data_IF_216749525476
#
_entry.id   IF_216749525476
#
_cell.length_a   1.000
_cell.length_b   1.000
_cell.length_c   1.000
_cell.angle_alpha   90.00
_cell.angle_beta   90.00
_cell.angle_gamma   90.00
#
_symmetry.space_group_name_H-M   'P 1'
#
loop_
_entity.id
_entity.type
_entity.pdbx_description
1 polymer ?
#
# COMPACT_ATOMS: atom_id res chain seq x y z
N UNK A 1 -46.87 -18.97 -57.02
CA UNK A 1 -45.02 -18.57 -57.01
C UNK A 1 -45.26 -17.67 -56.12
N UNK A 2 -45.72 -16.40 -55.64
CA UNK A 2 -45.72 -15.92 -54.35
C UNK A 2 -45.85 -16.18 -53.64
N UNK A 3 -46.55 -17.12 -53.28
CA UNK A 3 -46.89 -17.71 -51.32
C UNK A 3 -45.97 -18.79 -51.19
N UNK A 4 -45.15 -19.59 -52.11
CA UNK A 4 -44.07 -20.66 -51.39
C UNK A 4 -42.81 -19.80 -51.31
N UNK A 5 -43.05 -19.31 -52.47
CA UNK A 5 -41.56 -18.02 -51.95
C UNK A 5 -41.48 -17.16 -50.54
N UNK A 6 -42.50 -16.65 -50.33
CA UNK A 6 -42.49 -15.74 -49.09
C UNK A 6 -42.43 -16.94 -47.59
N UNK A 7 -43.27 -17.92 -48.08
CA UNK A 7 -42.99 -18.96 -46.46
C UNK A 7 -41.01 -19.84 -47.23
N UNK A 8 -40.66 -19.78 -47.94
CA UNK A 8 -39.57 -20.14 -47.82
C UNK A 8 -38.51 -19.50 -46.76
N UNK A 9 -38.67 -17.92 -47.41
CA UNK A 9 -38.40 -17.01 -46.96
C UNK A 9 -38.47 -16.62 -45.38
N UNK A 10 -39.54 -16.85 -44.49
CA UNK A 10 -39.74 -16.76 -43.69
C UNK A 10 -39.37 -17.65 -42.69
N UNK A 11 -39.24 -19.39 -43.26
CA UNK A 11 -38.94 -20.47 -42.38
C UNK A 11 -37.02 -20.10 -42.41
N UNK A 12 -36.60 -19.32 -43.38
CA UNK A 12 -35.19 -19.14 -44.06
C UNK A 12 -34.56 -18.10 -43.00
N UNK A 13 -35.37 -17.20 -42.80
CA UNK A 13 -35.37 -15.65 -41.58
C UNK A 13 -35.77 -16.65 -40.02
N UNK A 14 -35.97 -17.39 -40.20
CA UNK A 14 -36.75 -17.90 -38.26
C UNK A 14 -35.37 -18.81 -38.07
N UNK A 15 -34.91 -20.08 -39.30
CA UNK A 15 -33.71 -20.27 -39.12
C UNK A 15 -32.74 -19.93 -38.75
N UNK A 16 -32.08 -19.09 -39.61
CA UNK A 16 -31.03 -18.09 -39.02
C UNK A 16 -31.44 -17.14 -37.93
N UNK A 17 -32.37 -16.50 -37.42
CA UNK A 17 -32.42 -16.46 -36.46
C UNK A 17 -32.56 -17.31 -35.02
N UNK A 18 -33.24 -18.88 -35.52
CA UNK A 18 -32.53 -19.41 -34.12
C UNK A 18 -31.13 -20.05 -34.64
N UNK A 19 -30.90 -19.91 -35.64
CA UNK A 19 -29.14 -20.39 -35.28
C UNK A 19 -27.77 -19.49 -34.42
N UNK A 20 -28.71 -18.06 -34.76
CA UNK A 20 -28.42 -17.04 -33.94
C UNK A 20 -28.63 -17.10 -32.02
N UNK A 21 -29.83 -17.83 -32.14
CA UNK A 21 -29.88 -17.60 -30.75
C UNK A 21 -29.19 -18.56 -29.93
N UNK A 22 -29.18 -19.88 -30.90
CA UNK A 22 -28.26 -20.86 -30.35
C UNK A 22 -26.81 -21.19 -30.83
N UNK A 23 -26.26 -19.96 -30.99
CA UNK A 23 -24.75 -19.62 -31.34
C UNK A 23 -23.87 -19.14 -29.82
N UNK A 24 -25.22 -17.77 -28.79
CA UNK A 24 -24.32 -18.06 -28.04
C UNK A 24 -23.70 -18.51 -27.30
N UNK A 25 -22.27 -18.69 -27.40
CA UNK A 25 -21.55 -18.97 -26.63
C UNK A 25 -21.46 -18.21 -25.28
N UNK A 26 -20.91 -18.70 -23.87
CA UNK A 26 -20.13 -18.26 -23.07
C UNK A 26 -19.23 -17.74 -22.91
N UNK A 27 -18.38 -16.59 -22.27
CA UNK A 27 -17.00 -16.75 -22.32
C UNK A 27 -17.10 -16.40 -20.52
N UNK A 28 -16.50 -17.48 -20.40
CA UNK A 28 -15.91 -16.42 -18.62
C UNK A 28 -14.21 -16.49 -18.56
N UNK A 29 -14.18 -15.51 -17.62
CA UNK A 29 -12.74 -14.94 -17.20
C UNK A 29 -12.69 -15.03 -15.71
N UNK A 30 -11.46 -15.84 -15.61
CA UNK A 30 -11.10 -15.78 -14.33
C UNK A 30 -9.77 -15.29 -14.14
N UNK A 31 -9.65 -14.26 -13.25
CA UNK A 31 -8.20 -13.60 -13.48
C UNK A 31 -7.60 -13.86 -11.78
N UNK A 32 -6.64 -14.28 -11.94
CA UNK A 32 -5.29 -14.80 -10.53
C UNK A 32 -4.68 -13.75 -10.38
N UNK A 33 -3.73 -13.46 -8.89
CA UNK A 33 -2.98 -13.07 -9.35
C UNK A 33 -1.79 -13.98 -9.09
N UNK A 34 -0.93 -13.89 -9.73
CA UNK A 34 0.21 -15.13 -9.92
C UNK A 34 1.32 -13.71 -8.49
N UNK A 35 2.75 -14.18 -8.97
CA UNK A 35 3.77 -13.41 -8.01
C UNK A 35 3.69 -12.40 -8.14
N UNK A 36 3.84 -10.97 -6.69
CA UNK A 36 3.56 -9.80 -6.77
C UNK A 36 5.44 -9.73 -5.85
N UNK A 37 6.15 -8.69 -6.81
CA UNK A 37 7.02 -7.88 -5.57
C UNK A 37 6.72 -6.93 -5.80
N UNK A 38 6.74 -5.89 -4.59
CA UNK A 38 6.56 -4.92 -4.22
C UNK A 38 7.74 -4.20 -3.64
N UNK A 39 8.17 -3.36 -4.38
CA UNK A 39 8.81 -2.04 -3.82
C UNK A 39 9.13 -0.83 -2.52
N UNK A 40 9.13 -1.22 -1.49
CA UNK A 40 8.19 0.31 -0.85
C UNK A 40 9.26 0.84 0.60
N UNK A 41 9.15 1.61 0.84
CA UNK A 41 9.84 2.04 2.38
C UNK A 41 8.54 1.57 3.34
N UNK A 42 9.15 1.18 4.38
CA UNK A 42 8.59 1.43 5.97
C UNK A 42 8.70 2.76 6.45
N UNK A 43 7.72 3.40 6.48
CA UNK A 43 7.22 4.50 6.75
C UNK A 43 6.14 4.78 8.00
N UNK A 44 7.46 4.91 8.72
CA UNK A 44 6.57 5.05 10.59
C UNK A 44 6.22 6.26 10.18
N UNK A 45 5.31 6.70 11.52
CA UNK A 45 4.64 8.24 11.73
C UNK A 45 5.25 9.02 12.19
N UNK A 46 5.03 10.50 11.82
CA UNK A 46 6.50 11.36 11.82
C UNK A 46 6.43 11.69 14.08
N UNK A 47 7.55 11.75 14.12
CA UNK A 47 8.02 12.23 15.64
C UNK A 47 7.55 13.72 15.92
N UNK A 48 6.59 13.92 16.62
CA UNK A 48 6.45 15.38 17.39
C UNK A 48 6.83 15.17 18.97
N UNK A 49 7.73 16.05 19.31
CA UNK A 49 7.45 16.37 20.62
C UNK A 49 7.65 18.01 21.12
N UNK A 50 6.49 17.55 21.71
CA UNK A 50 5.66 19.39 22.28
C UNK A 50 6.77 20.31 22.46
N UNK A 51 7.57 21.24 22.15
CA UNK A 51 8.39 21.83 23.18
C UNK A 51 8.02 22.95 23.49
N UNK A 52 6.80 23.96 22.60
CA UNK A 52 6.50 24.95 22.62
C UNK A 52 5.20 25.46 23.31
N UNK A 53 4.93 26.46 24.22
CA UNK A 53 3.72 26.49 24.89
C UNK A 53 2.63 27.57 24.41
N UNK A 54 2.95 28.13 23.28
CA UNK A 54 2.36 29.44 22.65
C UNK A 54 1.75 28.97 21.22
N UNK A 55 0.51 29.29 21.24
CA UNK A 55 -0.24 29.31 20.22
C UNK A 55 -0.14 29.91 19.14
N UNK A 56 0.07 29.48 18.16
CA UNK A 56 0.61 29.75 16.47
C UNK A 56 2.38 29.71 16.01
N UNK A 57 2.72 29.14 17.26
CA UNK A 57 4.21 28.17 17.20
C UNK A 57 4.18 27.27 15.87
N UNK A 58 5.17 27.42 15.28
CA UNK A 58 5.79 26.62 13.83
C UNK A 58 6.50 26.01 14.58
N UNK A 59 6.69 24.62 14.09
CA UNK A 59 8.04 23.28 14.08
C UNK A 59 8.15 22.99 12.97
N UNK A 60 9.47 22.92 12.39
CA UNK A 60 10.11 22.62 10.86
C UNK A 60 10.73 21.40 11.37
N UNK A 61 10.94 20.35 11.13
CA UNK A 61 11.39 19.08 11.43
C UNK A 61 11.79 18.18 10.48
N UNK A 62 13.26 18.62 9.72
CA UNK A 62 13.68 17.83 8.71
C UNK A 62 14.29 16.62 9.87
N UNK A 63 14.01 15.17 9.13
CA UNK A 63 14.51 14.06 9.37
C UNK A 63 14.94 13.36 8.35
N UNK A 64 16.06 12.20 9.29
CA UNK A 64 16.50 11.14 8.25
C UNK A 64 16.25 9.79 9.18
N UNK A 65 15.39 8.44 8.34
CA UNK A 65 15.68 7.22 9.45
C UNK A 65 16.25 6.41 8.37
N UNK A 66 17.43 5.41 9.07
CA UNK A 66 18.10 3.89 8.41
C UNK A 66 17.19 2.59 8.76
N UNK A 67 17.25 1.86 7.86
CA UNK A 67 16.92 0.52 8.02
C UNK A 67 17.84 -0.45 7.83
N UNK A 68 18.16 -0.57 8.92
CA UNK A 68 19.34 -2.05 9.18
C UNK A 68 19.16 -3.24 8.72
N UNK A 69 18.94 -3.22 7.56
CA UNK A 69 18.23 -4.94 7.14
C UNK A 69 17.85 -4.86 4.91
N UNK A 70 18.77 -5.99 4.84
CA UNK A 70 18.73 -6.01 3.27
C UNK A 70 17.36 -7.38 3.50
N UNK A 71 16.37 -7.05 3.94
CA UNK A 71 15.36 -8.39 4.50
C UNK A 71 14.29 -8.06 3.20
N UNK A 72 13.95 -8.61 2.16
CA UNK A 72 13.34 -9.11 1.64
C UNK A 72 12.41 -9.67 2.24
N UNK A 73 10.71 -9.31 2.43
CA UNK A 73 9.57 -10.20 3.13
C UNK A 73 9.02 -11.04 2.33
N UNK A 74 8.83 -12.25 2.86
CA UNK A 74 7.97 -12.80 1.58
C UNK A 74 6.73 -13.23 2.46
N UNK A 75 5.43 -13.09 1.83
CA UNK A 75 4.23 -13.21 2.10
C UNK A 75 3.16 -13.90 1.11
N UNK A 76 1.99 -14.09 1.47
CA UNK A 76 1.11 -14.76 0.38
C UNK A 76 0.10 -14.10 0.33
N UNK A 77 -0.27 -13.73 -0.92
CA UNK A 77 -1.84 -12.92 -1.42
C UNK A 77 -2.97 -13.97 -0.78
N UNK A 78 -4.10 -12.76 -0.88
CA UNK A 78 -5.00 -13.83 -0.44
C UNK A 78 -5.68 -14.38 -1.76
N UNK A 79 -5.50 -13.66 -2.74
CA UNK A 79 -6.14 -14.41 -4.10
C UNK A 79 -5.11 -15.41 -5.00
N UNK A 80 -4.37 -16.55 -3.88
CA UNK A 80 -3.78 -17.83 -4.25
C UNK A 80 -4.05 -18.82 -5.02
N UNK A 81 -3.35 -18.96 -6.37
CA UNK A 81 -3.53 -20.08 -7.04
C UNK A 81 -2.81 -20.37 -6.90
N UNK A 82 -3.09 -21.52 -6.27
CA UNK A 82 -1.99 -23.34 -5.84
C UNK A 82 -1.98 -24.34 -6.92
N UNK A 83 -1.40 -23.80 -8.04
CA UNK A 83 -1.75 -24.94 -9.50
C UNK A 83 -0.33 -24.62 -10.38
N UNK A 84 -0.05 -25.28 -11.06
CA UNK A 84 1.25 -25.46 -12.60
C UNK A 84 -0.24 -25.19 -13.38
N UNK A 85 0.13 -24.01 -14.13
CA UNK A 85 -0.37 -23.60 -15.61
C UNK A 85 0.46 -24.45 -16.89
N UNK A 86 -0.45 -24.77 -17.61
CA UNK A 86 0.23 -24.87 -18.72
C UNK A 86 -0.26 -24.12 -19.68
N UNK A 87 0.97 -23.11 -20.26
CA UNK A 87 0.74 -21.94 -21.09
C UNK A 87 0.40 -22.72 -22.78
N UNK A 88 1.68 -23.22 -22.73
CA UNK A 88 1.41 -23.97 -24.06
C UNK A 88 2.25 -25.38 -24.23
N UNK A 89 2.51 -25.96 -25.03
CA UNK A 89 3.25 -27.38 -25.06
C UNK A 89 4.84 -27.30 -24.13
N UNK A 90 5.38 -26.17 -24.41
CA UNK A 90 6.65 -26.12 -23.17
C UNK A 90 6.83 -25.14 -22.06
N UNK A 91 5.74 -24.23 -22.11
CA UNK A 91 5.13 -23.33 -20.75
C UNK A 91 5.03 -23.65 -19.82
N UNK A 92 5.45 -23.70 -18.83
CA UNK A 92 4.76 -23.97 -17.53
C UNK A 92 4.99 -22.95 -16.05
N UNK A 93 3.76 -22.20 -15.81
CA UNK A 93 3.93 -21.49 -14.32
C UNK A 93 3.65 -22.25 -13.38
N UNK A 94 4.14 -22.19 -12.70
CA UNK A 94 4.16 -22.48 -10.92
C UNK A 94 4.09 -21.93 -9.93
N UNK A 95 2.86 -21.33 -9.65
CA UNK A 95 2.15 -20.51 -8.84
C UNK A 95 3.29 -20.90 -7.25
N UNK A 96 4.19 -19.97 -6.67
CA UNK A 96 4.90 -20.50 -5.13
C UNK A 96 3.62 -20.00 -4.03
N UNK A 97 4.59 -20.79 -2.73
CA UNK A 97 3.58 -20.92 -1.90
C UNK A 97 3.33 -19.54 -1.20
N UNK A 98 4.50 -18.53 -1.25
CA UNK A 98 4.48 -17.65 -0.87
C UNK A 98 4.77 -16.42 -2.39
N UNK A 99 4.16 -15.76 -2.52
CA UNK A 99 3.78 -15.38 -3.86
C UNK A 99 4.07 -13.65 -3.94
N UNK A 100 4.32 -13.60 -2.71
CA UNK A 100 4.51 -11.95 -2.10
C UNK A 100 6.07 -11.82 -1.62
N UNK A 101 6.69 -10.83 -2.20
CA UNK A 101 8.13 -10.68 -2.29
C UNK A 101 8.21 -8.71 -2.24
N UNK A 102 8.00 -8.47 -0.84
CA UNK A 102 8.72 -7.17 -0.31
C UNK A 102 9.76 -6.47 -0.24
N UNK A 103 10.67 -5.11 -0.52
CA UNK A 103 11.67 -5.35 -0.94
C UNK A 103 11.67 -3.84 -0.39
N UNK A 104 12.42 -3.46 0.44
CA UNK A 104 12.30 -2.63 1.61
C UNK A 104 13.79 -1.24 1.39
N UNK A 105 13.53 -0.19 0.82
CA UNK A 105 13.85 0.66 1.33
C UNK A 105 14.69 1.27 2.63
N UNK A 106 15.81 1.23 2.31
CA UNK A 106 17.09 1.54 3.54
C UNK A 106 16.85 3.36 3.72
N UNK A 107 17.03 4.13 2.99
CA UNK A 107 17.14 5.25 3.44
C UNK A 107 15.57 6.16 3.19
N UNK A 108 15.25 6.78 4.21
CA UNK A 108 14.19 7.68 4.16
C UNK A 108 14.27 9.17 4.97
N UNK A 109 14.58 9.83 4.39
CA UNK A 109 14.57 11.35 4.57
C UNK A 109 13.27 12.16 4.45
N UNK A 110 12.86 13.61 5.38
CA UNK A 110 11.89 13.99 4.96
C UNK A 110 11.46 15.39 5.93
N UNK A 111 11.00 15.88 5.68
CA UNK A 111 10.69 17.50 6.12
C UNK A 111 9.42 17.52 7.04
N UNK A 112 9.36 17.64 8.17
CA UNK A 112 7.68 18.22 8.91
C UNK A 112 7.45 18.78 9.36
N UNK A 113 6.10 19.64 8.98
CA UNK A 113 5.80 20.74 9.38
C UNK A 113 4.51 20.43 10.93
N UNK A 114 5.02 20.85 11.89
CA UNK A 114 3.85 20.92 13.36
C UNK A 114 3.30 22.59 13.49
N UNK A 115 2.22 23.33 13.32
CA UNK A 115 1.88 23.99 13.48
C UNK A 115 0.70 24.17 15.11
N UNK A 116 1.37 24.51 15.84
CA UNK A 116 0.41 24.69 17.25
C UNK A 116 -0.95 25.84 17.15
N UNK A 117 -2.29 25.26 16.61
CA UNK A 117 -3.44 26.33 16.56
C UNK A 117 -4.18 26.24 18.01
N UNK A 118 -4.26 25.76 18.90
CA UNK A 118 -4.53 26.05 20.18
C UNK A 118 -4.04 25.35 21.49
N UNK A 119 -3.84 25.62 22.46
CA UNK A 119 -3.02 25.36 23.52
C UNK A 119 -2.91 23.31 23.92
N UNK A 120 -4.10 22.81 23.32
CA UNK A 120 -4.43 21.50 23.19
C UNK A 120 -4.29 20.71 21.90
N UNK A 121 -4.59 21.74 21.02
CA UNK A 121 -4.04 21.23 19.29
C UNK A 121 -3.28 21.79 18.58
N UNK A 122 -2.74 20.70 17.77
CA UNK A 122 -1.95 21.02 16.83
C UNK A 122 -2.48 19.94 15.22
N UNK A 123 -2.01 21.09 14.25
CA UNK A 123 -1.90 20.51 12.78
C UNK A 123 -0.68 20.44 12.41
N UNK A 124 -0.73 18.90 11.41
CA UNK A 124 0.97 18.99 11.07
C UNK A 124 0.56 18.47 9.75
N UNK A 125 1.63 18.13 9.39
CA UNK A 125 2.21 17.42 7.88
C UNK A 125 3.22 17.15 7.25
N UNK A 126 3.46 16.74 6.06
CA UNK A 126 5.04 16.88 5.71
C UNK A 126 5.11 15.64 4.58
N UNK A 127 6.36 15.79 3.86
CA UNK A 127 6.79 14.80 2.90
C UNK A 127 8.00 14.31 2.63
N UNK A 128 8.04 13.17 2.54
CA UNK A 128 8.99 12.16 2.74
C UNK A 128 9.40 11.82 1.12
N UNK A 129 10.92 11.18 1.60
CA UNK A 129 11.55 10.70 0.39
C UNK A 129 12.70 9.69 0.79
N UNK A 130 12.06 8.22 0.00
CA UNK A 130 12.94 7.47 0.10
C UNK A 130 13.97 7.15 -1.25
N UNK A 131 14.73 6.21 -0.64
CA UNK A 131 16.06 6.23 -1.81
C UNK A 131 16.27 4.53 -1.38
N UNK A 132 16.20 3.44 -2.98
CA UNK A 132 17.18 2.57 -3.10
C UNK A 132 18.02 2.47 -4.38
N UNK A 133 19.62 2.54 -4.35
CA UNK A 133 20.07 1.86 -5.47
C UNK A 133 19.75 3.75 -6.40
N UNK A 134 18.69 3.02 -7.28
CA UNK A 134 18.70 4.04 -8.75
C UNK A 134 16.93 4.44 -8.26
N UNK A 135 16.29 3.74 -7.56
CA UNK A 135 14.85 4.32 -7.55
C UNK A 135 14.58 5.37 -6.22
N UNK A 136 13.86 5.98 -6.30
CA UNK A 136 13.23 6.88 -5.63
C UNK A 136 11.73 7.04 -5.35
N UNK A 137 11.46 6.97 -4.14
CA UNK A 137 9.91 7.24 -4.38
C UNK A 137 9.41 8.12 -3.14
N UNK A 138 8.25 8.94 -3.57
CA UNK A 138 7.95 9.96 -2.03
C UNK A 138 6.71 9.67 -1.56
N UNK A 139 6.38 10.50 -0.93
CA UNK A 139 5.38 10.45 0.15
C UNK A 139 5.54 11.65 1.16
N UNK A 140 4.15 11.50 2.14
CA UNK A 140 3.92 12.69 2.84
C UNK A 140 3.18 12.01 4.11
N UNK A 141 2.96 13.06 4.94
CA UNK A 141 1.88 12.69 5.77
C UNK A 141 0.79 14.17 6.22
N UNK A 142 0.19 13.54 7.01
CA UNK A 142 -1.06 14.88 8.18
C UNK A 142 -1.72 14.10 8.85
N UNK A 143 -2.15 14.91 9.33
CA UNK A 143 -3.10 15.06 10.85
C UNK A 143 -2.85 15.99 11.58
N UNK A 144 -3.75 15.22 12.93
CA UNK A 144 -4.05 16.13 13.96
C UNK A 144 -3.34 15.68 15.41
N UNK A 145 -2.77 16.70 16.20
CA UNK A 145 -1.91 16.46 17.87
C UNK A 145 -2.67 16.99 18.50
N UNK A 146 -2.86 15.85 19.56
CA UNK A 146 -3.99 16.38 20.85
C UNK A 146 -2.97 16.33 21.81
N UNK A 147 -2.53 17.48 22.99
CA UNK A 147 -1.33 17.78 24.02
C UNK A 147 -2.10 18.47 25.04
N UNK A 148 -1.30 17.76 26.33
CA UNK A 148 -1.53 18.29 27.37
C UNK A 148 -0.41 18.66 27.69
N UNK A 149 -0.50 19.86 28.71
CA UNK A 149 1.25 20.40 29.17
C UNK A 149 1.18 20.28 30.26
N UNK A 150 1.70 18.93 31.16
CA UNK A 150 1.93 19.01 32.39
C UNK A 150 3.22 19.53 32.72
N UNK A 151 3.77 19.66 34.28
CA UNK A 151 4.46 20.21 34.49
C UNK A 151 5.74 19.55 34.64
N UNK A 152 5.68 18.45 34.30
CA UNK A 152 6.90 17.48 34.71
C UNK A 152 6.76 16.69 32.92
N UNK A 153 5.85 16.24 32.86
CA UNK A 153 5.67 15.33 31.44
C UNK A 153 4.59 16.38 30.67
N UNK A 154 5.13 16.10 29.22
CA UNK A 154 4.13 16.65 28.30
C UNK A 154 3.91 15.06 27.30
N UNK A 155 2.62 14.75 27.45
CA UNK A 155 1.81 13.85 26.51
C UNK A 155 1.33 14.22 24.84
N UNK A 156 1.52 13.62 23.94
CA UNK A 156 0.70 14.10 23.11
C UNK A 156 0.03 13.07 22.33
N UNK A 157 -0.85 13.03 22.05
CA UNK A 157 -1.77 11.80 20.87
C UNK A 157 -1.72 12.36 19.49
N UNK A 158 -1.49 11.71 18.33
CA UNK A 158 -1.61 11.88 17.27
C UNK A 158 -2.12 11.06 16.58
N UNK A 159 -3.16 11.72 15.56
CA UNK A 159 -3.97 10.46 14.46
C UNK A 159 -3.67 11.38 13.09
N UNK A 160 -3.11 10.32 12.32
CA UNK A 160 -3.03 10.56 10.74
C UNK A 160 -3.25 9.54 9.85
N UNK A 161 -2.27 10.43 8.77
CA UNK A 161 -2.32 9.68 7.40
C UNK A 161 -1.18 9.45 6.94
N UNK A 162 -0.57 8.47 6.42
CA UNK A 162 0.55 8.56 5.67
C UNK A 162 0.55 8.34 4.28
N UNK A 163 0.81 9.20 3.15
CA UNK A 163 0.50 8.49 1.81
C UNK A 163 1.61 8.35 1.46
N UNK A 164 1.82 7.40 0.52
CA UNK A 164 2.95 6.52 0.29
C UNK A 164 2.80 6.41 -1.87
N UNK A 165 3.78 6.09 -1.96
CA UNK A 165 4.69 5.27 -3.76
C UNK A 165 4.98 4.28 -3.46
N UNK A 166 4.54 3.52 -3.84
CA UNK A 166 4.98 1.85 -4.32
C UNK A 166 5.54 1.65 -5.35
N UNK A 167 6.15 1.06 -5.76
CA UNK A 167 6.74 0.41 -7.24
C UNK A 167 6.71 -1.22 -6.73
N UNK A 168 5.54 -2.19 -8.05
CA UNK A 168 5.21 -3.41 -8.10
C UNK A 168 5.57 -3.64 -9.70
N UNK A 169 5.35 -5.07 -9.36
CA UNK A 169 5.28 -6.14 -10.50
C UNK A 169 4.72 -6.78 -10.10
N UNK A 170 3.44 -7.41 -11.05
CA UNK A 170 2.72 -8.21 -10.36
C UNK A 170 2.60 -9.19 -11.78
N UNK A 171 2.36 -10.25 -11.69
CA UNK A 171 2.17 -11.84 -12.46
C UNK A 171 0.25 -12.02 -12.34
N UNK A 172 0.17 -11.30 -13.52
CA UNK A 172 -1.51 -11.86 -13.61
C UNK A 172 -2.01 -12.76 -14.39
N UNK A 173 -2.69 -14.06 -14.27
CA UNK A 173 -2.95 -15.49 -15.11
C UNK A 173 -4.64 -15.11 -15.18
N UNK A 174 -4.61 -15.26 -16.26
CA UNK A 174 -6.22 -15.37 -17.18
C UNK A 174 -6.22 -16.64 -17.19
N UNK A 175 -7.17 -17.17 -16.97
CA UNK A 175 -8.03 -18.48 -17.58
C UNK A 175 -9.62 -17.83 -18.22
N UNK A 176 -8.92 -18.06 -19.79
CA UNK A 176 -10.79 -17.98 -20.59
C UNK A 176 -11.43 -19.25 -20.63
N UNK A 177 -12.47 -19.42 -20.53
CA UNK A 177 -13.11 -20.72 -20.72
C UNK A 177 -14.50 -20.20 -21.58
N UNK A 178 -14.68 -20.80 -22.82
CA UNK A 178 -15.44 -20.79 -23.97
C UNK A 178 -16.58 -21.34 -23.66
N UNK A 179 -18.08 -21.44 -23.58
CA UNK A 179 -18.38 -22.37 -23.72
C UNK A 179 -19.85 -22.31 -24.73
N UNK A 180 -19.09 -23.27 -25.65
CA UNK A 180 -20.70 -23.30 -26.76
C UNK A 180 -21.16 -24.57 -26.89
N UNK A 181 -22.91 -24.27 -28.06
CA UNK A 181 -23.10 -25.43 -28.15
C UNK A 181 -22.04 -26.82 -28.64
N UNK A 182 -21.12 -26.59 -29.04
CA UNK A 182 -20.51 -27.83 -29.82
C UNK A 182 -19.18 -27.91 -28.51
N UNK A 183 -18.86 -27.38 -27.57
CA UNK A 183 -17.95 -28.06 -26.46
C UNK A 183 -17.73 -26.71 -25.88
N UNK A 184 -16.83 -27.48 -25.09
CA UNK A 184 -15.79 -26.08 -23.89
C UNK A 184 -14.38 -25.88 -24.74
N UNK A 185 -13.99 -24.78 -24.54
CA UNK A 185 -12.51 -24.68 -24.78
C UNK A 185 -11.98 -23.68 -23.61
N UNK A 186 -10.76 -23.97 -22.96
CA UNK A 186 -10.20 -23.41 -21.83
C UNK A 186 -8.79 -22.90 -22.26
N UNK A 187 -8.35 -21.41 -22.53
CA UNK A 187 -7.05 -20.87 -22.62
C UNK A 187 -6.65 -20.39 -21.33
N UNK A 188 -5.37 -20.08 -21.25
CA UNK A 188 -4.17 -19.49 -19.95
C UNK A 188 -2.78 -18.74 -20.76
N UNK A 189 -3.51 -17.30 -20.37
CA UNK A 189 -2.44 -16.58 -20.88
C UNK A 189 -1.99 -15.66 -19.60
N UNK A 190 -0.98 -14.91 -19.30
CA UNK A 190 0.01 -14.80 -18.43
C UNK A 190 0.33 -13.31 -18.97
N UNK A 191 0.20 -12.24 -17.69
CA UNK A 191 0.76 -10.82 -18.13
C UNK A 191 0.96 -11.00 -16.81
N UNK A 192 2.64 -9.17 -17.31
CA UNK A 192 3.35 -9.40 -16.31
C UNK A 192 3.15 -7.85 -16.33
N UNK A 193 2.36 -7.57 -15.45
CA UNK A 193 2.58 -5.55 -14.96
C UNK A 193 3.61 -5.16 -14.05
N UNK A 194 3.82 -4.00 -14.38
CA UNK A 194 5.41 -3.35 -13.68
C UNK A 194 4.36 -1.90 -13.49
N UNK A 195 4.17 -1.02 -12.64
CA UNK A 195 3.65 0.40 -11.97
C UNK A 195 4.25 1.01 -11.28
N UNK A 196 3.20 1.84 -11.13
CA UNK A 196 3.60 2.43 -9.27
C UNK A 196 2.20 2.71 -9.06
N UNK A 197 2.12 2.82 -7.52
CA UNK A 197 0.76 3.20 -7.18
C UNK A 197 0.79 3.66 -5.76
N UNK A 198 -0.19 4.64 -5.14
CA UNK A 198 0.10 5.53 -4.15
C UNK A 198 -0.97 5.16 -3.14
N UNK A 199 -1.01 4.74 -1.95
CA UNK A 199 -1.41 4.44 -0.93
C UNK A 199 -1.71 5.40 0.16
N UNK A 200 -2.87 5.41 0.68
CA UNK A 200 -3.27 6.30 1.87
C UNK A 200 -3.49 5.31 3.27
N UNK A 201 -2.63 5.70 4.46
CA UNK A 201 -2.55 4.61 5.45
C UNK A 201 -2.44 5.47 6.95
N UNK A 202 -3.73 5.21 7.21
CA UNK A 202 -3.77 5.61 8.62
C UNK A 202 -2.65 5.50 10.16
N UNK A 203 -2.54 6.11 10.91
CA UNK A 203 -1.84 5.62 12.30
C UNK A 203 -2.43 6.82 13.28
N UNK A 204 -1.98 6.25 14.29
CA UNK A 204 -2.42 6.57 15.68
C UNK A 204 -1.01 6.78 16.51
N UNK A 205 -0.61 7.50 17.05
CA UNK A 205 0.49 7.57 18.10
C UNK A 205 0.24 8.13 19.33
N UNK A 206 1.06 7.95 20.60
CA UNK A 206 1.25 8.69 21.98
C UNK A 206 2.75 8.90 22.11
N UNK A 207 2.81 10.15 21.94
CA UNK A 207 4.67 10.57 22.67
C UNK A 207 4.35 11.01 24.07
N UNK A 208 5.20 10.37 24.99
CA UNK A 208 5.17 11.45 26.17
C UNK A 208 7.06 11.59 26.19
N UNK A 209 7.03 13.08 26.92
CA UNK A 209 8.48 13.85 26.91
C UNK A 209 8.74 14.50 28.39
N UNK A 210 9.69 14.06 28.59
CA UNK A 210 10.13 15.46 29.62
C UNK A 210 10.06 16.68 29.51
N UNK A 211 9.55 17.39 30.73
CA UNK A 211 8.93 18.67 30.43
C UNK A 211 10.65 19.49 30.39
N UNK A 212 10.57 20.70 29.30
CA UNK A 212 11.89 21.06 28.80
C UNK A 212 12.40 22.51 29.02
N UNK A 213 11.91 22.78 30.61
CA UNK A 213 12.42 23.46 31.10
C UNK A 213 14.14 23.46 31.87
N UNK A 214 14.97 23.93 30.83
CA UNK A 214 16.37 23.89 31.12
C UNK A 214 16.96 22.97 31.15
N UNK A 215 16.94 22.08 30.87
CA UNK A 215 17.69 20.76 30.55
C UNK A 215 18.71 20.64 29.15
N UNK A 216 19.69 20.14 29.20
CA UNK A 216 20.26 19.92 28.24
C UNK A 216 20.13 18.81 27.80
N UNK A 217 19.68 17.80 28.25
CA UNK A 217 18.98 16.44 27.51
C UNK A 217 17.52 16.27 28.18
N UNK A 218 16.77 15.93 27.37
CA UNK A 218 15.51 15.59 27.58
C UNK A 218 15.12 14.10 26.96
N UNK A 219 14.67 13.77 27.66
CA UNK A 219 14.08 12.20 27.24
C UNK A 219 12.47 11.67 26.51
N UNK A 220 12.38 11.30 25.79
CA UNK A 220 11.07 11.36 24.87
C UNK A 220 10.83 9.32 24.60
N UNK A 221 9.70 9.10 24.79
CA UNK A 221 8.99 8.05 24.37
C UNK A 221 7.88 8.11 23.11
N UNK A 222 8.14 7.28 22.14
CA UNK A 222 6.56 7.47 21.27
C UNK A 222 6.26 5.78 21.02
N UNK A 223 5.10 5.63 21.69
CA UNK A 223 4.46 4.23 20.95
C UNK A 223 3.57 4.72 19.93
N UNK A 224 2.87 3.70 18.92
CA UNK A 224 2.18 3.62 18.02
C UNK A 224 1.45 2.75 17.27
N UNK A 225 0.64 2.70 16.41
CA UNK A 225 0.61 1.74 15.55
C UNK A 225 0.25 2.61 14.21
N UNK A 226 0.10 1.69 13.03
CA UNK A 226 0.07 1.91 11.78
C UNK A 226 0.38 0.92 10.93
N UNK A 227 -0.65 1.25 9.88
CA UNK A 227 -1.17 0.12 8.98
C UNK A 227 -0.32 0.88 6.98
N UNK A 228 0.41 -0.14 6.82
CA UNK A 228 0.75 0.19 5.33
C UNK A 228 -0.23 -0.59 4.62
N UNK A 229 -0.90 -0.36 3.70
CA UNK A 229 -0.88 -1.16 2.35
C UNK A 229 -0.29 -1.37 1.46
N UNK A 230 0.06 -2.20 1.19
CA UNK A 230 1.21 -2.63 -0.13
C UNK A 230 1.00 -2.64 -1.86
N UNK A 231 -0.32 -3.23 -1.91
CA UNK A 231 -1.41 -2.89 -2.97
C UNK A 231 -2.38 -3.10 -3.04
N UNK A 232 -2.97 -1.88 -3.83
CA UNK A 232 -3.96 -1.63 -4.40
C UNK A 232 -4.37 -1.61 -5.93
N UNK A 233 -3.88 -2.70 -6.53
CA UNK A 233 -3.97 -3.49 -7.79
C UNK A 233 -4.74 -4.27 -8.04
N UNK A 234 -5.71 -3.47 -8.61
CA UNK A 234 -6.47 -3.73 -9.16
C UNK A 234 -6.69 -4.33 -10.74
N UNK A 235 -6.34 -5.39 -11.28
CA UNK A 235 -6.59 -6.27 -12.44
C UNK A 235 -7.36 -5.60 -13.51
N UNK A 236 -7.89 -4.85 -13.62
CA UNK A 236 -8.91 -4.31 -14.44
C UNK A 236 -9.79 -4.97 -14.94
N UNK A 237 -11.09 -4.86 -15.26
CA UNK A 237 -11.66 -5.64 -16.59
C UNK A 237 -11.15 -5.92 -17.91
N UNK A 238 -10.64 -6.34 -18.04
CA UNK A 238 -10.27 -7.13 -19.73
C UNK A 238 -11.48 -7.86 -20.62
N UNK A 239 -12.00 -6.66 -21.27
CA UNK A 239 -13.06 -6.51 -21.87
C UNK A 239 -12.53 -7.27 -23.23
N UNK A 240 -12.64 -8.13 -24.33
CA UNK A 240 -12.48 -8.50 -25.50
C UNK A 240 -13.48 -7.97 -26.37
N UNK A 241 -13.83 -6.95 -27.22
CA UNK A 241 -14.93 -6.50 -28.09
C UNK A 241 -14.85 -7.59 -29.52
N UNK A 242 -15.73 -9.33 -28.66
CA UNK A 242 -16.46 -9.90 -29.70
C UNK A 242 -17.28 -9.72 -30.10
N UNK A 243 -17.65 -8.90 -31.59
CA UNK A 243 -18.86 -8.92 -32.47
C UNK A 243 -19.17 -10.29 -33.07
N UNK A 244 -20.38 -10.52 -32.93
CA UNK A 244 -21.62 -9.50 -32.21
C UNK A 244 -22.72 -10.24 -30.97
N UNK A 245 -22.22 -11.23 -30.00
CA UNK A 245 -22.21 -11.86 -29.32
C UNK A 245 -21.75 -12.83 -28.94
N UNK A 246 -20.79 -12.45 -27.72
CA UNK A 246 -21.00 -13.26 -26.47
C UNK A 246 -21.29 -12.51 -25.17
N UNK A 247 -22.32 -13.05 -24.42
CA UNK A 247 -22.05 -12.23 -22.91
C UNK A 247 -20.66 -12.77 -22.17
N UNK A 248 -20.09 -11.99 -22.03
CA UNK A 248 -18.98 -11.90 -21.32
C UNK A 248 -18.87 -11.92 -19.57
N UNK A 249 -18.31 -12.47 -19.06
CA UNK A 249 -19.01 -12.57 -17.82
C UNK A 249 -17.02 -12.40 -16.94
N UNK A 250 -16.88 -11.28 -16.82
CA UNK A 250 -15.54 -11.15 -16.00
C UNK A 250 -15.28 -11.57 -14.28
N UNK A 251 -14.88 -12.59 -13.85
CA UNK A 251 -15.04 -13.12 -12.47
C UNK A 251 -13.37 -12.53 -11.68
N UNK A 252 -13.29 -11.22 -11.40
CA UNK A 252 -12.16 -10.95 -10.68
C UNK A 252 -11.91 -12.15 -9.54
N UNK A 253 -11.36 -12.96 -9.23
CA UNK A 253 -11.28 -13.88 -8.21
C UNK A 253 -10.35 -12.92 -6.89
N UNK A 254 -10.16 -12.23 -6.70
CA UNK A 254 -9.60 -10.79 -5.65
C UNK A 254 -9.18 -9.95 -5.93
N UNK A 255 -9.41 -8.65 -5.62
CA UNK A 255 -8.57 -7.89 -4.98
C UNK A 255 -7.73 -8.31 -4.38
N UNK A 256 -6.54 -7.63 -4.26
CA UNK A 256 -5.38 -8.33 -3.39
C UNK A 256 -4.78 -6.78 -2.68
N UNK A 257 -5.78 -6.50 -1.38
CA UNK A 257 -5.96 -5.83 -0.23
C UNK A 257 -4.47 -6.63 0.58
N UNK A 258 -3.28 -5.88 -0.13
CA UNK A 258 -2.40 -6.41 1.01
C UNK A 258 -1.95 -5.20 1.85
N UNK A 259 -2.44 -5.50 3.30
CA UNK A 259 -2.35 -4.91 4.12
C UNK A 259 -1.67 -4.88 5.45
N UNK A 260 -0.93 -4.65 5.55
CA UNK A 260 0.06 -5.01 7.15
C UNK A 260 0.06 -3.33 7.80
N UNK A 261 -0.19 -4.03 9.11
CA UNK A 261 0.43 -3.51 10.26
C UNK A 261 0.86 -3.46 11.26
N UNK A 262 1.59 -2.32 11.71
CA UNK A 262 2.55 -2.39 12.65
C UNK A 262 2.14 -1.68 13.80
N UNK A 263 3.03 -2.20 15.05
CA UNK A 263 3.25 -2.22 16.33
C UNK A 263 4.56 -1.17 16.53
N UNK A 264 4.35 0.27 16.81
CA UNK A 264 6.27 0.38 16.23
C UNK A 264 6.48 1.04 17.97
N UNK A 265 7.95 1.18 18.60
CA UNK A 265 8.21 1.97 20.19
C UNK A 265 9.69 2.69 19.46
N UNK A 266 9.63 4.05 19.97
CA UNK A 266 10.49 4.50 19.61
C UNK A 266 10.78 5.48 20.90
N UNK A 267 11.88 5.20 21.33
CA UNK A 267 12.59 5.97 22.75
C UNK A 267 13.77 7.13 21.85
N UNK A 268 13.88 7.99 22.51
CA UNK A 268 14.78 8.71 22.07
C UNK A 268 15.32 9.62 23.35
N UNK A 269 15.89 10.17 23.15
CA UNK A 269 17.14 11.75 23.17
C UNK A 269 16.82 12.88 22.62
N UNK A 270 16.41 14.09 23.27
CA UNK A 270 16.29 15.42 22.70
C UNK A 270 17.37 16.55 23.34
N UNK A 271 18.45 16.96 22.30
CA UNK A 271 19.34 17.73 23.03
C UNK A 271 19.32 18.91 22.44
N UNK A 272 18.90 20.00 23.15
CA UNK A 272 18.81 21.52 23.47
C UNK A 272 20.07 22.02 22.87
N UNK A 273 19.96 22.53 21.70
CA UNK A 273 21.26 23.22 21.13
C UNK A 273 21.24 25.05 21.41
N UNK A 274 19.88 25.40 21.33
CA UNK A 274 19.34 26.67 21.87
C UNK A 274 18.03 26.40 21.76
N UNK A 275 17.37 27.77 21.96
CA UNK A 275 15.92 27.94 22.17
C UNK A 275 14.89 27.27 20.75
N UNK A 276 15.54 27.82 19.86
CA UNK A 276 14.94 27.11 18.72
C UNK A 276 15.02 26.20 18.09
N UNK A 277 16.31 25.57 18.36
CA UNK A 277 17.03 24.41 18.14
C UNK A 277 16.84 23.10 18.71
N UNK A 278 16.47 21.95 18.09
CA UNK A 278 16.55 20.77 19.29
C UNK A 278 16.81 19.71 18.12
N UNK A 279 17.89 18.35 18.85
CA UNK A 279 18.45 17.75 18.06
C UNK A 279 18.07 16.37 18.98
N UNK A 280 17.03 15.28 17.90
CA UNK A 280 16.39 15.14 18.63
C UNK A 280 17.12 13.48 17.86
N UNK A 281 17.51 12.25 18.74
CA UNK A 281 18.39 10.99 18.49
C UNK A 281 17.27 9.47 18.82
N UNK A 282 16.96 8.85 17.89
CA UNK A 282 15.93 7.81 18.28
C UNK A 282 15.81 6.63 17.46
N UNK A 283 15.33 5.37 18.09
CA UNK A 283 15.11 4.45 17.14
C UNK A 283 14.17 3.56 17.54
N UNK A 284 13.61 3.41 16.03
CA UNK A 284 12.28 2.96 16.00
C UNK A 284 12.60 1.48 15.80
N UNK A 285 11.89 0.84 17.06
CA UNK A 285 11.38 -0.37 17.02
C UNK A 285 10.10 -0.45 16.49
N UNK A 286 10.14 -1.70 15.53
CA UNK A 286 8.61 -2.05 15.02
C UNK A 286 8.12 -3.33 14.38
N UNK A 287 7.50 -4.03 15.34
CA UNK A 287 7.02 -5.32 15.25
C UNK A 287 6.00 -5.46 14.38
N UNK A 288 5.75 -6.15 13.21
CA UNK A 288 4.67 -6.75 12.01
C UNK A 288 3.61 -7.42 12.93
N UNK A 289 2.42 -6.75 13.14
CA UNK A 289 1.01 -7.63 13.72
C UNK A 289 0.13 -7.85 12.80
N UNK A 290 -0.04 -7.15 12.23
CA UNK A 290 -1.29 -7.80 10.74
C UNK A 290 -0.82 -8.13 9.62
N UNK A 291 -0.63 -9.34 8.97
CA UNK A 291 0.49 -9.71 8.30
C UNK A 291 -0.16 -10.89 7.47
N UNK A 292 -0.56 -10.60 6.08
CA UNK A 292 0.58 -11.65 5.36
C UNK A 292 1.48 -12.05 4.74
N UNK A 293 1.92 -11.80 5.82
CA UNK A 293 4.08 -12.03 5.50
C UNK A 293 4.62 -12.31 6.75
N UNK A 294 5.58 -12.69 6.75
CA UNK A 294 6.23 -13.85 7.82
C UNK A 294 6.32 -12.47 9.59
N UNK A 295 6.10 -12.36 10.35
CA UNK A 295 5.89 -11.56 11.47
C UNK A 295 7.51 -11.34 11.87
N UNK A 296 8.00 -10.01 11.46
CA UNK A 296 9.31 -9.70 11.24
C UNK A 296 9.70 -8.12 12.45
N UNK A 297 10.87 -8.20 13.17
CA UNK A 297 11.36 -7.07 13.83
C UNK A 297 12.14 -6.31 13.39
N UNK A 298 12.25 -4.82 13.27
CA UNK A 298 12.64 -4.21 12.25
C UNK A 298 13.58 -2.74 13.09
N UNK A 299 14.31 -2.23 13.27
CA UNK A 299 15.41 -1.12 13.86
C UNK A 299 15.56 -0.37 13.00
N UNK A 300 15.40 0.91 13.13
CA UNK A 300 15.46 2.04 12.56
C UNK A 300 16.33 3.06 13.39
N UNK A 301 16.94 3.57 13.38
CA UNK A 301 17.70 4.32 14.19
C UNK A 301 17.55 5.93 13.25
N UNK A 302 17.55 6.74 13.81
CA UNK A 302 16.25 8.08 13.48
C UNK A 302 17.35 9.30 14.06
N UNK A 303 17.65 10.35 13.01
CA UNK A 303 18.02 11.99 14.03
C UNK A 303 16.87 12.60 13.46
N UNK A 304 16.64 13.71 13.89
CA UNK A 304 15.83 14.55 13.61
C UNK A 304 16.04 16.00 14.19
N UNK A 305 16.25 17.20 13.49
CA UNK A 305 16.34 18.48 14.35
C UNK A 305 14.86 18.94 13.88
N UNK A 306 14.11 19.84 15.23
CA UNK A 306 13.76 20.77 15.25
C UNK A 306 13.93 21.69 15.26
N UNK A 307 13.76 22.90 14.28
CA UNK A 307 13.54 23.93 14.45
C UNK A 307 11.79 24.91 14.87
N UNK A 308 11.67 25.38 15.83
CA UNK A 308 10.82 26.92 15.93
C UNK A 308 10.69 27.93 15.97
N UNK A 309 9.65 28.78 15.54
CA UNK A 309 9.40 29.63 14.93
C UNK A 309 8.10 30.05 15.84
#
# INVERSE_FOLDING_TARGET
MKKRFLNILSISFLLINLICFFGCGTIEQTIYLGDVEVNAPIVPPPTHINVNKDVGSVTISPHFSYLNTNIKISGSTDGKYTGTFRLDDSTTYKAKKNNLDWSLYKYTAGLDLDIKVSKSVSIFGGMNYSKDKENYLLGGNFGIGFHNHGEKYIARFDLGFTVQEYDFTAITIVQTKTTSIFGSDESWDIFADKGSTTNINPFATLTVNSSYDSSFFNWFIVGGCFTQNLLGYDPGTYSYPLFPFPITYTKIDKRSDMVTGFIYFNPGIAITLNDQFKLLLSAKILNEVMSTTSKQWFFMPSAQINFQI
#
